data_IF_136630842663
#
_entry.id   IF_136630842663
#
_cell.length_a   1.000
_cell.length_b   1.000
_cell.length_c   1.000
_cell.angle_alpha   90.00
_cell.angle_beta   90.00
_cell.angle_gamma   90.00
#
_symmetry.space_group_name_H-M   'P 1'
#
loop_
_entity.id
_entity.type
_entity.pdbx_description
1 polymer ?
#
# COMPACT_ATOMS: atom_id res chain seq x y z
N UNK A 1 -3.88 29.10 -15.61
CA UNK A 1 -3.80 27.98 -15.76
C UNK A 1 -3.21 27.28 -14.73
N UNK A 2 -3.69 26.82 -13.59
CA UNK A 2 -3.11 25.75 -12.47
C UNK A 2 -2.57 24.32 -13.58
N UNK A 3 -1.50 24.36 -13.88
CA UNK A 3 -0.86 22.64 -14.42
C UNK A 3 -1.74 21.68 -13.42
N UNK A 4 -2.05 20.78 -14.28
CA UNK A 4 -2.75 19.76 -13.98
C UNK A 4 -1.71 19.19 -13.56
N UNK A 5 -1.41 18.82 -12.04
CA UNK A 5 -0.23 17.81 -11.64
C UNK A 5 -0.74 16.49 -11.81
N UNK A 6 0.40 15.74 -12.66
CA UNK A 6 0.25 14.29 -12.66
C UNK A 6 0.87 13.48 -11.68
N UNK A 7 0.17 12.30 -11.20
CA UNK A 7 0.94 11.12 -10.07
C UNK A 7 0.83 10.03 -11.22
N UNK A 8 2.02 9.23 -10.98
CA UNK A 8 2.47 8.23 -11.55
C UNK A 8 1.51 6.96 -10.20
N UNK A 9 0.83 6.16 -11.32
CA UNK A 9 -0.15 5.26 -10.77
C UNK A 9 0.03 3.63 -11.36
N UNK A 10 -0.10 2.69 -10.18
CA UNK A 10 0.11 1.42 -11.07
C UNK A 10 -1.04 0.67 -10.79
N UNK A 11 -1.83 0.64 -12.14
CA UNK A 11 -3.16 -0.26 -12.13
C UNK A 11 -3.02 -2.06 -11.63
N UNK A 12 -2.00 -2.28 -11.45
CA UNK A 12 -1.54 -3.33 -10.72
C UNK A 12 -0.20 -3.22 -9.29
N UNK A 13 -1.77 -3.37 -8.44
CA UNK A 13 -0.45 -2.97 -7.08
C UNK A 13 0.66 -3.87 -6.71
N UNK A 14 1.53 -3.12 -6.29
CA UNK A 14 3.03 -3.85 -5.64
C UNK A 14 2.80 -4.63 -4.68
N UNK A 15 1.43 -4.57 -3.66
CA UNK A 15 1.01 -5.56 -2.72
C UNK A 15 0.75 -6.91 -3.18
N UNK A 16 0.45 -7.30 -4.49
CA UNK A 16 0.43 -8.59 -4.80
C UNK A 16 1.36 -9.49 -4.80
N UNK A 17 2.39 -8.56 -4.59
CA UNK A 17 4.16 -9.71 -4.00
C UNK A 17 4.29 -10.04 -2.94
N UNK A 18 3.47 -9.78 -2.51
CA UNK A 18 3.76 -10.05 -0.70
C UNK A 18 2.41 -11.05 -1.18
N UNK A 19 1.21 -11.42 -1.23
CA UNK A 19 0.29 -12.16 -1.27
C UNK A 19 0.96 -13.82 -2.39
N UNK A 20 1.31 -13.56 -3.15
CA UNK A 20 2.18 -14.21 -3.93
C UNK A 20 3.25 -14.70 -2.94
N UNK A 21 4.16 -13.91 -2.60
CA UNK A 21 5.34 -14.11 -1.84
C UNK A 21 4.83 -15.36 -0.17
N UNK A 22 3.58 -14.88 0.06
CA UNK A 22 3.06 -15.83 1.20
C UNK A 22 2.57 -17.23 0.55
N UNK A 23 2.01 -17.22 -0.29
CA UNK A 23 1.17 -18.08 -1.24
C UNK A 23 2.16 -19.17 -1.59
N UNK A 24 3.57 -18.99 -1.87
CA UNK A 24 4.65 -19.23 -1.90
C UNK A 24 5.46 -20.04 -1.74
N UNK A 25 5.23 -19.40 -0.56
CA UNK A 25 6.51 -19.93 0.72
C UNK A 25 5.18 -21.12 2.09
N UNK A 26 3.97 -20.57 1.56
CA UNK A 26 2.96 -21.76 2.78
C UNK A 26 3.40 -23.32 2.41
N UNK A 27 2.58 -23.69 3.87
CA UNK A 27 2.96 -25.35 3.94
C UNK A 27 1.62 -25.63 3.50
N UNK A 28 1.54 -26.87 2.85
CA UNK A 28 -0.03 -27.60 3.08
C UNK A 28 -0.73 -27.58 3.97
N UNK A 29 -0.83 -26.55 5.21
CA UNK A 29 -1.57 -26.47 6.25
C UNK A 29 -3.19 -25.74 5.86
N UNK A 30 -3.92 -25.03 6.98
CA UNK A 30 -5.03 -24.10 6.51
C UNK A 30 -4.41 -22.79 6.46
N UNK A 31 -2.94 -22.42 6.99
CA UNK A 31 -2.64 -21.36 6.60
C UNK A 31 -1.94 -21.10 5.76
N UNK A 32 -1.21 -21.96 4.76
CA UNK A 32 -0.93 -22.16 3.49
C UNK A 32 -2.33 -22.22 2.35
N UNK A 33 -3.16 -22.88 2.37
CA UNK A 33 -4.16 -22.91 1.93
C UNK A 33 -5.07 -21.34 2.00
N UNK A 34 -4.96 -21.03 3.25
CA UNK A 34 -5.37 -19.62 3.23
C UNK A 34 -4.67 -18.73 2.17
N UNK A 35 -3.61 -18.81 2.56
CA UNK A 35 -2.85 -17.59 1.77
C UNK A 35 -2.48 -18.20 0.14
N UNK A 36 -2.89 -19.41 -0.20
CA UNK A 36 -3.17 -19.22 -1.40
C UNK A 36 -4.35 -19.10 -1.97
N UNK A 37 -5.19 -18.83 -0.96
CA UNK A 37 -6.75 -18.38 -2.03
C UNK A 37 -6.73 -17.11 -1.62
N UNK A 38 -6.12 -16.40 -0.88
CA UNK A 38 -5.90 -14.86 -0.74
C UNK A 38 -5.01 -14.46 -1.88
N UNK A 39 -3.98 -14.98 -2.04
CA UNK A 39 -3.43 -14.60 -3.71
C UNK A 39 -4.40 -15.01 -4.75
N UNK A 40 -4.99 -16.10 -4.90
CA UNK A 40 -6.44 -16.48 -6.40
C UNK A 40 -7.08 -15.01 -6.51
N UNK A 41 -7.78 -14.80 -4.84
CA UNK A 41 -8.90 -14.07 -5.20
C UNK A 41 -7.95 -12.46 -5.59
N UNK A 42 -7.16 -12.55 -4.88
CA UNK A 42 -6.41 -11.11 -5.35
C UNK A 42 -5.77 -10.80 -6.63
N UNK A 43 -5.32 -12.06 -7.25
CA UNK A 43 -5.19 -11.98 -8.67
C UNK A 43 -6.13 -11.95 -9.38
N UNK A 44 -7.13 -12.63 -9.25
CA UNK A 44 -8.25 -11.99 -10.13
C UNK A 44 -8.76 -10.81 -10.14
N UNK A 45 -8.69 -10.46 -8.76
CA UNK A 45 -9.71 -8.96 -8.62
C UNK A 45 -8.97 -8.37 -9.45
N UNK A 46 -7.36 -8.23 -10.25
CA UNK A 46 -6.75 -7.07 -10.72
C UNK A 46 -6.67 -7.71 -12.00
N UNK A 47 -6.84 -8.75 -12.51
CA UNK A 47 -6.78 -9.66 -13.76
C UNK A 47 -5.60 -10.11 -14.36
N UNK A 48 -5.18 -10.45 -13.10
CA UNK A 48 -3.70 -11.13 -12.68
C UNK A 48 -4.17 -12.47 -13.20
N UNK A 49 -2.98 -12.98 -14.13
CA UNK A 49 -2.70 -14.91 -14.20
C UNK A 49 -2.48 -15.29 -12.56
N UNK A 50 -3.11 -16.27 -11.74
CA UNK A 50 -2.95 -16.51 -10.44
C UNK A 50 -1.42 -17.75 -10.79
N UNK A 51 -1.75 -18.17 -12.02
CA UNK A 51 -0.33 -18.75 -12.29
C UNK A 51 0.93 -18.17 -13.16
N UNK A 52 0.99 -16.91 -12.61
CA UNK A 52 2.33 -16.04 -13.24
C UNK A 52 3.32 -16.23 -12.81
N UNK A 53 4.60 -16.58 -13.23
CA UNK A 53 5.44 -16.39 -12.43
C UNK A 53 5.89 -14.62 -11.74
N UNK A 54 6.62 -14.95 -10.34
CA UNK A 54 7.02 -14.07 -9.55
C UNK A 54 7.57 -12.65 -10.75
N UNK A 55 8.51 -13.06 -11.69
CA UNK A 55 9.34 -12.28 -12.36
C UNK A 55 8.44 -11.60 -13.43
N UNK A 56 7.63 -12.27 -13.83
CA UNK A 56 6.48 -11.63 -14.76
C UNK A 56 5.54 -10.88 -13.80
N UNK A 57 5.07 -10.99 -12.96
CA UNK A 57 4.22 -9.94 -11.64
C UNK A 57 4.89 -9.37 -11.56
N UNK A 58 6.25 -8.97 -11.20
CA UNK A 58 7.02 -8.16 -11.30
C UNK A 58 7.03 -6.85 -12.34
N UNK A 59 7.42 -7.48 -13.60
CA UNK A 59 7.26 -6.91 -15.10
C UNK A 59 5.89 -6.02 -15.16
N UNK A 60 4.86 -7.16 -14.88
CA UNK A 60 3.55 -6.34 -14.90
C UNK A 60 2.64 -5.13 -14.16
N UNK A 61 3.55 -5.34 -12.80
CA UNK A 61 3.55 -4.27 -12.09
C UNK A 61 3.97 -2.99 -12.40
N UNK A 62 5.56 -3.25 -12.70
CA UNK A 62 6.08 -2.05 -13.46
C UNK A 62 5.59 -1.49 -14.73
N UNK A 63 4.95 -2.07 -15.59
CA UNK A 63 4.15 -2.04 -16.81
C UNK A 63 3.30 -1.19 -16.73
N UNK A 64 2.25 -1.77 -15.62
CA UNK A 64 0.74 -1.54 -15.04
C UNK A 64 1.20 0.25 -15.04
N UNK A 65 2.19 0.97 -14.03
CA UNK A 65 2.22 2.64 -14.38
C UNK A 65 2.26 3.27 -15.58
N UNK A 66 0.97 4.13 -14.76
CA UNK A 66 0.42 5.14 -15.92
C UNK A 66 0.26 6.41 -14.89
N UNK A 67 0.39 7.69 -15.91
CA UNK A 67 0.14 8.41 -15.55
C UNK A 67 -1.35 8.88 -15.31
N UNK A 68 -1.60 9.62 -14.11
CA UNK A 68 -2.84 10.05 -14.02
C UNK A 68 -2.86 11.46 -13.33
N UNK A 69 -3.99 12.50 -13.51
CA UNK A 69 -4.62 13.37 -13.05
C UNK A 69 -4.73 13.38 -11.36
N UNK A 70 -3.67 14.30 -10.53
CA UNK A 70 -4.25 13.99 -9.20
C UNK A 70 -5.16 14.13 -8.86
N UNK A 71 -6.27 15.03 -9.31
CA UNK A 71 -7.66 14.90 -8.77
C UNK A 71 -8.33 13.54 -9.17
N UNK A 72 -7.97 13.01 -10.04
CA UNK A 72 -8.43 11.15 -10.10
C UNK A 72 -8.08 10.44 -9.36
N UNK A 73 -6.40 10.35 -9.08
CA UNK A 73 -6.25 9.53 -7.84
C UNK A 73 -6.24 10.08 -7.07
N UNK A 74 -6.81 11.35 -6.05
CA UNK A 74 -7.43 11.65 -5.14
C UNK A 74 -9.02 11.12 -5.02
N UNK A 75 -9.49 11.19 -6.10
CA UNK A 75 -10.76 10.45 -6.10
C UNK A 75 -11.04 9.25 -6.02
N UNK A 76 -10.30 8.62 -6.54
CA UNK A 76 -9.84 6.78 -6.33
C UNK A 76 -9.84 6.77 -5.10
N UNK A 77 -9.15 7.57 -3.81
CA UNK A 77 -8.74 7.31 -2.48
C UNK A 77 -10.48 7.53 -2.05
N UNK A 78 -11.09 7.87 -2.77
CA UNK A 78 -12.31 8.93 -2.02
C UNK A 78 -13.13 7.56 -2.07
N UNK A 79 -13.52 6.62 -3.25
CA UNK A 79 -14.24 6.14 -3.43
C UNK A 79 -14.22 4.53 -2.87
N UNK A 80 -15.16 3.91 -2.58
CA UNK A 80 -15.42 2.74 -1.83
C UNK A 80 -14.28 1.33 -2.90
N UNK A 81 -13.38 1.79 -3.59
CA UNK A 81 -12.64 0.99 -4.38
C UNK A 81 -11.50 0.46 -3.71
N UNK A 82 -10.47 -0.34 -4.64
CA UNK A 82 -9.37 -0.68 -3.83
C UNK A 82 -8.71 0.05 -3.47
N UNK A 83 -8.17 1.67 -4.22
CA UNK A 83 -7.67 2.47 -3.25
C UNK A 83 -8.00 2.42 -1.95
N UNK A 84 -9.28 2.61 -1.22
CA UNK A 84 -9.79 3.49 -0.06
C UNK A 84 -9.31 1.78 1.01
N UNK A 85 -9.01 0.40 0.08
CA UNK A 85 -9.18 -0.94 1.11
C UNK A 85 -7.61 -1.04 0.79
N UNK A 86 -7.29 -0.56 -0.17
CA UNK A 86 -4.85 -0.54 0.26
C UNK A 86 -4.83 0.46 1.22
N UNK A 87 -5.60 1.59 0.61
CA UNK A 87 -4.95 2.97 1.69
C UNK A 87 -5.18 2.52 3.63
N UNK A 88 -6.64 1.69 3.51
CA UNK A 88 -6.96 0.91 5.00
C UNK A 88 -5.96 0.15 5.37
N UNK A 89 -5.23 -0.94 4.31
CA UNK A 89 -4.55 -1.88 5.21
C UNK A 89 -2.94 -1.21 5.22
N UNK A 90 -2.87 -0.51 4.28
CA UNK A 90 -1.39 0.23 4.45
C UNK A 90 -1.64 1.20 5.41
N UNK A 91 -2.52 1.42 6.17
CA UNK A 91 -2.93 2.89 7.00
C UNK A 91 -3.07 1.60 8.56
N UNK A 92 -3.56 0.79 8.79
CA UNK A 92 -3.63 -0.34 9.47
C UNK A 92 -2.08 -0.39 9.92
N UNK A 93 -1.42 -1.17 9.25
CA UNK A 93 -0.37 -1.85 9.49
C UNK A 93 0.74 0.02 9.70
N UNK A 94 0.40 1.03 8.82
CA UNK A 94 1.29 2.10 9.63
C UNK A 94 1.02 2.52 10.87
N UNK A 95 0.05 2.28 11.36
CA UNK A 95 -1.09 2.81 12.51
C UNK A 95 -0.51 1.84 13.45
N UNK A 96 0.06 0.41 13.39
CA UNK A 96 0.39 -0.67 13.93
C UNK A 96 2.00 -0.63 14.54
N UNK A 97 2.48 0.33 13.37
CA UNK A 97 4.21 0.43 13.84
C UNK A 97 4.72 1.95 14.26
N UNK A 98 3.76 2.90 14.62
CA UNK A 98 3.76 4.22 14.79
C UNK A 98 3.00 4.67 15.94
N UNK A 99 1.88 3.77 16.37
CA UNK A 99 0.51 4.55 16.96
C UNK A 99 -0.34 5.87 16.45
N UNK A 100 -1.30 5.95 17.25
CA UNK A 100 -2.22 6.96 16.44
C UNK A 100 -1.87 7.94 16.79
N UNK A 101 -0.57 8.75 17.14
CA UNK A 101 -0.23 9.93 17.65
C UNK A 101 0.19 10.32 16.19
N UNK A 102 1.30 9.34 15.85
CA UNK A 102 1.89 9.47 14.45
C UNK A 102 1.27 9.46 13.26
N UNK A 103 0.33 8.09 13.59
CA UNK A 103 -0.95 8.39 12.77
C UNK A 103 -1.49 9.31 11.92
N UNK A 104 -2.02 9.77 13.04
CA UNK A 104 -2.35 11.64 13.01
C UNK A 104 -1.85 12.56 12.28
N UNK A 105 -0.30 13.10 12.58
CA UNK A 105 0.19 13.28 11.58
C UNK A 105 0.45 13.44 10.64
N UNK A 106 0.68 11.99 9.85
CA UNK A 106 1.19 11.64 8.30
C UNK A 106 -0.19 12.39 8.08
N UNK A 107 -1.52 11.78 8.50
CA UNK A 107 -2.68 12.17 7.63
C UNK A 107 -2.57 14.03 7.50
N UNK A 108 -2.09 14.90 8.99
CA UNK A 108 -2.14 16.46 8.59
C UNK A 108 -0.79 16.59 7.73
N UNK A 109 -0.03 15.72 7.71
CA UNK A 109 1.33 16.23 6.67
C UNK A 109 0.48 15.76 5.42
N UNK A 110 -0.40 15.08 4.78
CA UNK A 110 -0.92 14.65 3.50
C UNK A 110 -1.92 15.70 3.14
N UNK A 111 -2.09 16.49 3.92
CA UNK A 111 -3.38 17.56 3.68
C UNK A 111 -2.50 18.95 3.53
N UNK A 112 -1.13 18.74 3.77
CA UNK A 112 -0.31 19.95 3.85
C UNK A 112 -0.32 20.99 5.21
N UNK A 113 -0.61 20.25 6.07
CA UNK A 113 -1.11 20.95 7.54
C UNK A 113 0.49 21.09 8.33
N UNK A 114 1.45 19.71 8.36
CA UNK A 114 1.98 19.45 9.22
C UNK A 114 3.49 19.41 8.14
N UNK A 115 4.74 20.31 8.37
CA UNK A 115 5.81 19.75 7.34
C UNK A 115 6.42 18.28 7.16
N UNK A 116 7.62 18.33 6.16
CA UNK A 116 8.01 16.63 6.15
C UNK A 116 9.04 16.57 8.12
N UNK A 117 9.93 17.58 8.07
CA UNK A 117 10.50 18.15 8.76
C UNK A 117 9.90 17.84 10.38
N UNK A 118 8.52 17.77 11.06
CA UNK A 118 7.58 18.13 11.64
C UNK A 118 7.63 16.54 11.94
N UNK A 119 6.68 15.62 10.99
CA UNK A 119 6.72 14.47 10.86
C UNK A 119 7.41 13.59 11.17
N UNK A 120 9.08 13.62 11.10
CA UNK A 120 10.33 13.30 10.87
C UNK A 120 10.80 13.36 12.63
N UNK A 121 10.94 14.30 13.12
CA UNK A 121 11.12 14.88 14.79
C UNK A 121 10.10 14.15 15.64
N UNK A 122 9.32 13.40 15.36
CA UNK A 122 8.19 12.36 16.27
C UNK A 122 8.30 11.60 16.03
N UNK A 123 8.83 10.56 14.77
CA UNK A 123 9.30 9.59 14.18
C UNK A 123 10.68 9.47 15.20
N UNK A 124 11.76 10.24 14.90
CA UNK A 124 13.08 10.16 15.99
C UNK A 124 12.57 9.87 17.88
N UNK A 125 11.50 10.68 18.20
CA UNK A 125 11.13 10.59 19.35
C UNK A 125 10.76 9.21 19.89
N UNK A 126 9.62 8.63 19.04
CA UNK A 126 8.86 7.76 19.33
C UNK A 126 10.20 6.56 19.22
N UNK A 127 11.43 6.15 17.99
CA UNK A 127 12.16 5.15 18.22
C UNK A 127 13.21 5.32 19.34
N UNK A 128 13.39 6.59 19.98
CA UNK A 128 14.26 7.04 20.71
C UNK A 128 13.60 6.56 22.09
N UNK A 129 12.49 6.86 22.76
CA UNK A 129 11.81 6.09 23.67
C UNK A 129 11.30 4.48 23.62
N UNK A 130 11.10 3.80 22.43
CA UNK A 130 11.35 2.50 21.99
C UNK A 130 12.14 1.74 22.72
N UNK A 131 13.78 1.88 22.03
CA UNK A 131 14.55 1.55 22.57
C UNK A 131 15.33 1.96 23.59
N UNK A 132 14.97 2.75 24.76
CA UNK A 132 14.96 3.13 26.30
C UNK A 132 13.70 2.63 27.27
N UNK A 133 13.09 1.45 26.83
CA UNK A 133 12.53 0.42 27.50
C UNK A 133 12.63 -0.94 27.05
#
# INVERSE_FOLDING_TARGET
MAACRFEVHHRVPRCLLGFFDRAASGELDGAGLQAWFDWEEEAFRYGVDPDISRENLVSLIETSAAPIPASEHRAGHSQSGDFARWGRLGGLETLRRYGKPWFSLLGRRRWGRVSAEALDLYRVELTTKAGAA
#
